data_IF_978795032519
#
_entry.id   IF_978795032519
#
_cell.length_a   1.000
_cell.length_b   1.000
_cell.length_c   1.000
_cell.angle_alpha   90.00
_cell.angle_beta   90.00
_cell.angle_gamma   90.00
#
_symmetry.space_group_name_H-M   'P 1'
#
loop_
_entity.id
_entity.type
_entity.pdbx_description
1 polymer ?
#
# COMPACT_ATOMS: atom_id res chain seq x y z
N UNK A 1 0.76 60.99 -14.65
CA UNK A 1 -0.51 60.55 -13.41
C UNK A 1 -0.95 59.79 -14.13
N UNK A 2 0.07 58.21 -14.54
CA UNK A 2 -0.66 56.90 -14.55
C UNK A 2 -1.29 56.61 -13.53
N UNK A 3 -2.61 55.61 -13.58
CA UNK A 3 -3.30 55.13 -12.64
C UNK A 3 -2.83 53.50 -12.88
N UNK A 4 -1.71 52.95 -11.66
CA UNK A 4 -1.65 51.77 -11.52
C UNK A 4 -2.94 50.53 -11.53
N UNK A 5 -3.24 49.60 -12.71
CA UNK A 5 -4.00 48.66 -12.63
C UNK A 5 -3.68 47.51 -11.00
N UNK A 6 -4.39 47.09 -10.82
CA UNK A 6 -4.58 46.55 -9.70
C UNK A 6 -4.93 44.67 -10.03
N UNK A 7 -4.17 44.24 -10.17
CA UNK A 7 -4.01 42.76 -10.77
C UNK A 7 -4.74 41.70 -9.51
N UNK A 8 -6.05 41.78 -10.09
CA UNK A 8 -6.97 40.64 -9.27
C UNK A 8 -6.42 39.44 -9.55
N UNK A 9 -6.00 38.23 -8.74
CA UNK A 9 -6.27 37.07 -9.04
C UNK A 9 -7.79 36.55 -9.32
N UNK A 10 -8.24 35.80 -10.73
CA UNK A 10 -9.63 35.03 -10.47
C UNK A 10 -9.56 33.93 -9.43
N UNK A 11 -10.97 33.73 -8.79
CA UNK A 11 -11.42 33.03 -8.21
C UNK A 11 -11.05 31.69 -9.14
N UNK A 12 -10.55 30.62 -8.91
CA UNK A 12 -10.56 29.20 -9.36
C UNK A 12 -11.89 28.57 -8.84
N UNK A 13 -12.90 27.86 -9.46
CA UNK A 13 -14.19 27.18 -9.13
C UNK A 13 -13.51 26.37 -8.09
N UNK A 14 -13.91 26.26 -7.05
CA UNK A 14 -13.61 25.15 -6.02
C UNK A 14 -14.79 24.74 -5.61
N UNK A 15 -16.11 24.81 -6.44
CA UNK A 15 -17.02 24.36 -6.47
C UNK A 15 -17.51 22.95 -6.71
N UNK A 16 -16.82 21.70 -7.52
CA UNK A 16 -16.75 20.87 -7.62
C UNK A 16 -16.69 19.78 -7.18
N UNK A 17 -15.28 19.87 -5.99
CA UNK A 17 -14.46 19.02 -5.36
C UNK A 17 -15.52 18.32 -3.99
N UNK A 18 -16.64 19.09 -3.55
CA UNK A 18 -17.00 18.43 -2.47
C UNK A 18 -17.98 18.04 -2.51
N UNK A 19 -18.81 18.04 -4.30
CA UNK A 19 -19.97 16.98 -4.19
C UNK A 19 -19.23 16.00 -4.99
N UNK A 20 -18.63 15.73 -5.16
CA UNK A 20 -17.56 14.31 -6.18
C UNK A 20 -17.35 13.85 -4.60
N UNK A 21 -17.08 14.37 -3.41
CA UNK A 21 -16.68 13.51 -2.45
C UNK A 21 -17.87 13.06 -1.10
N UNK A 22 -18.67 13.70 -1.13
CA UNK A 22 -20.45 13.54 -0.59
C UNK A 22 -20.60 12.19 -1.17
N UNK A 23 -20.52 12.49 -2.39
CA UNK A 23 -21.07 11.34 -3.11
C UNK A 23 -20.48 10.09 -3.04
N UNK A 24 -18.65 9.93 -3.24
CA UNK A 24 -17.60 9.13 -2.82
C UNK A 24 -18.64 8.40 -1.43
N UNK A 25 -18.09 9.15 -0.59
CA UNK A 25 -18.58 8.57 1.15
C UNK A 25 -20.24 8.50 1.01
N UNK A 26 -21.29 8.65 -0.24
CA UNK A 26 -22.33 8.01 0.07
C UNK A 26 -22.24 6.76 -0.85
N UNK A 27 -21.76 7.01 -1.83
CA UNK A 27 -21.09 5.17 -2.40
C UNK A 27 -21.04 4.42 -0.97
N UNK A 28 -19.49 4.54 -0.50
CA UNK A 28 -18.92 4.20 0.69
C UNK A 28 -20.22 3.62 2.13
N UNK A 29 -20.52 4.35 1.83
CA UNK A 29 -21.79 4.20 2.83
C UNK A 29 -23.10 3.13 2.45
N UNK A 30 -23.21 2.75 1.43
CA UNK A 30 -23.97 2.02 0.27
C UNK A 30 -23.46 0.85 0.44
N UNK A 31 -22.24 0.35 0.60
CA UNK A 31 -21.52 -0.59 0.22
C UNK A 31 -21.37 -0.61 -1.20
N UNK A 32 -21.37 0.64 -1.82
CA UNK A 32 -20.62 0.43 -3.65
C UNK A 32 -19.16 0.57 -3.58
N UNK A 33 -18.96 -0.83 -4.13
CA UNK A 33 -17.38 -0.51 -4.07
C UNK A 33 -16.67 0.48 -5.00
N UNK A 34 -15.41 0.70 -4.57
CA UNK A 34 -14.60 2.10 -5.47
C UNK A 34 -13.23 1.60 -5.53
N UNK A 35 -13.09 2.45 -6.72
CA UNK A 35 -11.42 2.35 -7.19
C UNK A 35 -10.59 3.06 -6.70
N UNK A 36 -9.68 2.27 -5.90
CA UNK A 36 -8.49 3.02 -5.41
C UNK A 36 -8.03 4.47 -5.92
N UNK A 37 -7.89 3.84 -7.44
CA UNK A 37 -7.09 5.51 -8.44
C UNK A 37 -8.51 6.25 -8.20
N UNK A 38 -9.37 6.59 -8.00
CA UNK A 38 -10.32 7.44 -8.41
C UNK A 38 -10.44 7.93 -6.64
N UNK A 39 -9.89 7.59 -5.20
CA UNK A 39 -9.34 7.73 -3.89
C UNK A 39 -8.06 8.34 -4.15
N UNK A 40 -7.53 8.29 -5.20
CA UNK A 40 -5.78 9.18 -5.22
C UNK A 40 -6.26 10.25 -6.01
N UNK A 41 -7.14 10.51 -6.88
CA UNK A 41 -7.15 11.92 -7.69
C UNK A 41 -8.03 12.60 -6.88
N UNK A 42 -8.70 12.20 -5.35
CA UNK A 42 -8.99 13.35 -5.03
C UNK A 42 -7.48 14.32 -4.37
N UNK A 43 -6.38 13.89 -4.06
CA UNK A 43 -5.72 14.70 -3.80
C UNK A 43 -5.29 15.09 -2.30
N UNK A 44 -6.16 14.53 -1.58
CA UNK A 44 -6.32 14.73 0.10
C UNK A 44 -5.51 13.78 0.42
N UNK A 45 -4.96 14.35 2.08
CA UNK A 45 -4.30 13.25 2.84
C UNK A 45 -4.96 12.20 2.87
N UNK A 46 -4.52 10.62 2.74
CA UNK A 46 -4.90 9.55 2.35
C UNK A 46 -4.31 8.34 3.08
N UNK A 47 -4.80 7.71 4.12
CA UNK A 47 -3.93 7.01 5.33
C UNK A 47 -4.62 5.51 4.53
N UNK A 48 -4.08 4.36 4.47
CA UNK A 48 -4.44 3.20 4.21
C UNK A 48 -3.83 2.03 4.94
N UNK A 49 -4.03 0.63 5.29
CA UNK A 49 -3.76 -0.13 5.98
C UNK A 49 -3.31 -1.34 5.22
N UNK A 50 -2.77 -1.84 5.68
CA UNK A 50 -2.27 -3.70 5.47
C UNK A 50 -2.86 -4.50 6.39
N UNK A 51 -3.29 -5.44 6.24
CA UNK A 51 -3.77 -7.11 6.68
C UNK A 51 -3.42 -8.13 6.55
N UNK A 52 -2.79 -9.32 6.99
CA UNK A 52 -2.73 -10.45 6.66
C UNK A 52 -3.87 -11.38 7.34
N UNK A 53 -4.05 -12.29 6.31
CA UNK A 53 -4.77 -13.45 6.35
C UNK A 53 -4.32 -14.48 7.43
N UNK A 54 -5.19 -15.29 8.46
CA UNK A 54 -4.77 -16.19 9.25
C UNK A 54 -3.50 -16.80 9.16
N UNK A 55 -2.73 -17.11 9.22
CA UNK A 55 -1.92 -18.50 9.17
C UNK A 55 -2.47 -19.68 8.81
N UNK A 56 -2.01 -20.77 8.28
CA UNK A 56 -2.55 -21.93 8.32
C UNK A 56 -3.12 -22.66 9.42
N UNK A 57 -4.09 -23.16 9.83
CA UNK A 57 -5.36 -23.78 10.76
C UNK A 57 -5.25 -22.97 11.66
N UNK A 58 -4.66 -21.70 11.99
CA UNK A 58 -5.51 -20.28 12.83
C UNK A 58 -6.81 -20.12 12.36
N UNK A 59 -7.65 -19.49 13.94
CA UNK A 59 -8.96 -19.03 13.52
C UNK A 59 -8.83 -17.74 12.68
N UNK A 60 -10.15 -17.71 12.10
CA UNK A 60 -10.31 -16.48 11.49
C UNK A 60 -10.37 -14.91 12.75
N UNK A 61 -10.44 -15.13 13.63
CA UNK A 61 -11.22 -14.24 14.78
C UNK A 61 -10.42 -13.20 14.95
N UNK A 62 -9.20 -13.63 15.41
CA UNK A 62 -8.68 -12.43 15.21
C UNK A 62 -7.90 -11.23 14.61
N UNK A 63 -7.71 -12.13 13.47
CA UNK A 63 -7.91 -11.04 12.31
C UNK A 63 -8.98 -10.17 11.78
N UNK A 64 -10.08 -10.54 11.70
CA UNK A 64 -11.43 -10.39 12.18
C UNK A 64 -11.51 -8.82 12.99
N UNK A 65 -11.41 -9.25 14.23
CA UNK A 65 -10.87 -8.24 15.63
C UNK A 65 -10.32 -7.17 14.93
N UNK A 66 -9.27 -7.52 14.14
CA UNK A 66 -7.98 -6.52 14.01
C UNK A 66 -8.58 -5.34 12.73
N UNK A 67 -8.95 -6.37 11.73
CA UNK A 67 -9.95 -5.68 10.70
C UNK A 67 -11.10 -4.75 11.47
N UNK A 68 -11.73 -4.94 12.57
CA UNK A 68 -13.04 -4.21 12.70
C UNK A 68 -12.18 -3.03 13.59
N UNK A 69 -11.28 -3.03 14.08
CA UNK A 69 -10.92 -2.25 14.67
C UNK A 69 -10.10 -0.99 13.85
N UNK A 70 -9.19 -1.76 12.98
CA UNK A 70 -8.55 -1.16 11.85
C UNK A 70 -9.80 -0.24 11.41
N UNK A 71 -10.93 -0.34 10.55
CA UNK A 71 -11.93 0.11 9.91
C UNK A 71 -12.39 1.08 10.62
N UNK A 72 -12.59 1.27 12.07
CA UNK A 72 -13.33 2.34 12.78
C UNK A 72 -11.93 3.54 12.93
N UNK A 73 -10.77 3.45 12.31
CA UNK A 73 -10.02 4.19 12.02
C UNK A 73 -10.45 5.29 10.86
N UNK A 74 -11.11 4.90 9.74
CA UNK A 74 -11.92 5.46 8.37
C UNK A 74 -10.93 5.38 7.62
N UNK A 75 -9.88 4.26 7.35
CA UNK A 75 -9.04 4.57 6.14
C UNK A 75 -9.54 4.52 5.26
N UNK A 76 -8.65 5.15 3.69
CA UNK A 76 -9.29 5.15 2.92
C UNK A 76 -9.52 3.86 1.98
N UNK A 77 -8.67 3.04 2.26
CA UNK A 77 -8.77 1.13 1.82
C UNK A 77 -7.90 0.87 2.50
N UNK A 78 -8.13 -1.07 2.45
CA UNK A 78 -7.19 -1.55 3.13
C UNK A 78 -6.71 -2.74 2.52
N UNK A 79 -5.32 -3.11 2.44
CA UNK A 79 -5.08 -4.01 1.38
C UNK A 79 -4.92 -5.07 2.43
N UNK A 80 -5.17 -6.51 1.60
CA UNK A 80 -5.64 -8.36 1.84
C UNK A 80 -4.34 -8.90 1.56
N UNK A 81 -3.01 -9.04 2.44
CA UNK A 81 -2.23 -9.82 1.40
C UNK A 81 -2.15 -11.28 1.18
N UNK A 82 -1.82 -11.82 -0.07
CA UNK A 82 -1.85 -13.00 -0.26
C UNK A 82 -1.23 -13.98 0.51
N UNK A 83 -1.98 -15.18 1.15
CA UNK A 83 -1.14 -15.90 2.27
C UNK A 83 -0.35 -17.19 1.54
N UNK A 84 0.88 -17.42 2.38
CA UNK A 84 1.63 -18.33 1.80
C UNK A 84 1.42 -19.75 1.58
N UNK A 85 -0.27 -20.22 2.32
CA UNK A 85 -0.98 -21.44 2.68
C UNK A 85 -1.16 -21.63 1.35
N UNK A 86 -1.31 -23.10 1.61
CA UNK A 86 -2.01 -23.73 0.20
C UNK A 86 -3.87 -23.21 0.08
N UNK A 87 -4.37 -22.76 1.01
CA UNK A 87 -5.82 -22.22 1.20
C UNK A 87 -5.63 -20.65 0.67
N UNK A 88 -4.69 -20.25 0.81
CA UNK A 88 -4.14 -18.37 0.79
C UNK A 88 -5.36 -17.77 -0.08
N UNK A 89 -5.40 -17.92 -1.25
CA UNK A 89 -6.81 -17.45 -2.33
C UNK A 89 -8.22 -17.51 -1.31
N UNK A 90 -8.88 -18.51 -0.49
CA UNK A 90 -10.08 -18.58 0.25
C UNK A 90 -9.96 -17.02 1.12
N UNK A 91 -8.65 -17.44 1.42
CA UNK A 91 -8.16 -16.40 2.79
C UNK A 91 -8.49 -15.30 3.04
N UNK A 92 -7.74 -14.92 1.50
CA UNK A 92 -7.73 -13.70 0.82
C UNK A 92 -8.72 -12.98 0.57
N UNK A 93 -9.72 -13.82 -0.28
CA UNK A 93 -10.85 -13.32 -0.27
C UNK A 93 -11.76 -13.20 0.28
N UNK A 94 -11.63 -13.54 1.43
CA UNK A 94 -13.04 -13.81 3.18
C UNK A 94 -12.38 -12.61 3.43
N UNK A 95 -11.14 -12.34 3.84
CA UNK A 95 -11.10 -11.09 4.65
C UNK A 95 -11.00 -9.66 3.88
N UNK A 96 -10.64 -10.13 2.58
CA UNK A 96 -11.04 -8.91 1.88
C UNK A 96 -12.85 -8.13 1.46
N UNK A 97 -13.31 -9.37 1.46
CA UNK A 97 -15.08 -9.46 1.48
C UNK A 97 -15.02 -8.73 3.18
N UNK A 98 -14.70 -9.25 4.53
CA UNK A 98 -15.06 -8.78 5.53
C UNK A 98 -13.93 -7.19 5.32
N UNK A 99 -13.73 -6.85 5.28
CA UNK A 99 -12.99 -5.24 5.05
C UNK A 99 -14.11 -4.31 4.31
N UNK A 100 -14.69 -5.15 3.09
CA UNK A 100 -15.70 -4.37 2.28
C UNK A 100 -17.38 -4.25 3.35
N UNK A 101 -17.36 -5.50 4.07
CA UNK A 101 -18.67 -5.49 4.86
C UNK A 101 -18.39 -4.19 5.84
N UNK A 102 -17.22 -4.37 6.42
CA UNK A 102 -17.43 -2.81 7.46
C UNK A 102 -16.66 -1.45 7.06
N UNK A 103 -17.26 -1.54 5.50
CA UNK A 103 -17.57 -0.38 4.85
C UNK A 103 -16.04 0.18 4.26
N UNK A 104 -15.34 -0.33 4.20
CA UNK A 104 -13.55 0.08 4.28
C UNK A 104 -13.52 -0.61 2.08
N UNK A 105 -13.14 0.07 1.22
CA UNK A 105 -12.76 -0.51 0.36
C UNK A 105 -12.04 -1.18 0.21
N UNK A 106 -11.60 -2.46 -0.23
CA UNK A 106 -10.31 -3.55 -0.08
C UNK A 106 -9.69 -3.62 -1.40
N UNK A 107 -8.38 -3.95 -0.82
CA UNK A 107 -6.85 -4.26 -2.64
C UNK A 107 -6.78 -5.50 -1.96
N UNK A 108 -6.88 -6.47 -2.39
CA UNK A 108 -6.27 -7.77 -3.13
C UNK A 108 -5.34 -8.02 -3.18
N UNK A 109 -4.42 -8.62 -2.80
CA UNK A 109 -2.91 -9.24 -3.63
C UNK A 109 -3.46 -10.29 -3.94
N UNK A 110 -2.50 -10.11 -5.29
CA UNK A 110 -2.28 -11.40 -6.18
C UNK A 110 -1.48 -11.87 -6.68
N UNK A 111 -0.62 -13.09 -6.27
CA UNK A 111 0.58 -13.66 -6.86
C UNK A 111 0.60 -14.48 -7.50
N UNK A 112 1.66 -14.52 -8.77
CA UNK A 112 1.37 -15.19 -9.81
C UNK A 112 3.03 -16.29 -10.24
N UNK A 113 3.98 -15.92 -9.29
CA UNK A 113 5.16 -17.06 -9.47
C UNK A 113 4.53 -18.29 -9.26
N UNK A 114 3.87 -18.87 -8.64
CA UNK A 114 3.21 -20.21 -7.68
C UNK A 114 2.41 -20.62 -8.67
N UNK A 115 1.59 -19.62 -9.14
CA UNK A 115 -0.11 -20.20 -9.80
C UNK A 115 -0.30 -19.93 -11.35
N UNK A 116 -0.45 -21.43 -11.70
CA UNK A 116 -0.93 -21.44 -13.22
C UNK A 116 -1.61 -20.15 -13.60
N UNK A 117 -2.08 -20.29 -14.99
CA UNK A 117 -2.95 -19.17 -15.89
C UNK A 117 -4.55 -19.60 -15.38
N UNK A 118 -4.89 -21.14 -14.95
CA UNK A 118 -6.04 -21.21 -15.42
C UNK A 118 -6.42 -20.61 -13.53
N UNK A 119 -5.01 -21.31 -12.08
CA UNK A 119 -5.72 -20.50 -11.14
C UNK A 119 -5.71 -19.35 -10.81
N UNK A 120 -4.90 -18.68 -11.71
CA UNK A 120 -5.15 -16.88 -11.42
C UNK A 120 -6.58 -16.69 -12.46
N UNK A 121 -7.18 -17.61 -13.42
CA UNK A 121 -8.37 -17.42 -13.84
C UNK A 121 -9.75 -17.57 -12.83
N UNK A 122 -9.50 -18.72 -11.71
CA UNK A 122 -10.09 -19.00 -10.46
C UNK A 122 -10.12 -17.74 -9.44
N UNK A 123 -8.72 -17.50 -9.17
CA UNK A 123 -8.92 -16.33 -8.43
C UNK A 123 -9.51 -15.07 -8.53
N UNK A 124 -9.64 -14.80 -10.16
CA UNK A 124 -10.07 -13.68 -10.82
C UNK A 124 -11.54 -13.52 -10.19
N UNK A 125 -12.32 -14.55 -10.59
CA UNK A 125 -13.38 -15.35 -10.50
C UNK A 125 -13.97 -15.11 -9.22
N UNK A 126 -13.32 -15.55 -8.42
CA UNK A 126 -14.02 -15.42 -7.19
C UNK A 126 -13.53 -13.70 -6.16
N UNK A 127 -12.87 -13.05 -6.68
CA UNK A 127 -12.89 -11.64 -6.22
C UNK A 127 -13.32 -11.30 -6.86
N UNK A 128 -13.93 -11.12 -8.41
CA UNK A 128 -15.22 -10.49 -8.90
C UNK A 128 -16.33 -11.31 -8.13
N UNK A 129 -16.60 -12.11 -7.90
CA UNK A 129 -18.14 -12.84 -7.41
C UNK A 129 -17.85 -12.08 -5.87
N UNK A 130 -16.92 -11.65 -5.31
CA UNK A 130 -17.13 -11.10 -4.13
C UNK A 130 -17.27 -9.18 -3.91
N UNK A 131 -17.38 -9.12 -5.30
CA UNK A 131 -17.30 -7.55 -5.77
C UNK A 131 -16.01 -6.52 -5.31
N UNK A 132 -14.76 -7.35 -5.05
CA UNK A 132 -13.34 -6.87 -5.28
C UNK A 132 -13.49 -6.04 -6.16
N UNK A 133 -12.88 -4.92 -6.18
CA UNK A 133 -12.63 -4.02 -7.43
C UNK A 133 -11.11 -3.82 -7.00
N UNK A 134 -10.14 -3.75 -6.78
CA UNK A 134 -8.96 -3.45 -6.66
C UNK A 134 -8.32 -4.73 -6.25
N UNK A 135 -6.83 -4.57 -7.20
CA UNK A 135 -6.03 -5.84 -7.18
C UNK A 135 -4.89 -5.37 -6.75
N UNK A 136 -3.59 -5.60 -6.02
CA UNK A 136 -2.49 -5.68 -6.17
C UNK A 136 -1.48 -6.59 -6.52
N UNK A 137 -1.02 -6.50 -7.99
CA UNK A 137 -0.33 -7.46 -8.91
C UNK A 137 0.93 -7.38 -8.46
N UNK A 138 1.39 -8.86 -7.66
CA UNK A 138 2.34 -9.23 -7.33
C UNK A 138 3.17 -10.24 -8.01
N UNK A 139 4.45 -10.41 -8.03
CA UNK A 139 5.56 -11.89 -8.55
C UNK A 139 5.43 -12.59 -7.44
N UNK A 140 4.94 -12.66 -6.15
CA UNK A 140 5.33 -13.40 -5.18
C UNK A 140 6.78 -13.78 -5.20
N UNK A 141 6.69 -14.64 -4.43
CA UNK A 141 8.08 -15.41 -3.52
C UNK A 141 8.41 -16.80 -4.28
N UNK A 142 9.18 -17.73 -4.80
CA UNK A 142 9.04 -18.41 -5.55
C UNK A 142 9.63 -19.69 -4.31
N UNK A 143 8.72 -20.93 -4.91
CA UNK A 143 8.52 -22.06 -3.85
C UNK A 143 10.06 -22.36 -3.31
N UNK A 144 10.32 -22.44 -2.20
CA UNK A 144 11.68 -23.03 -1.47
C UNK A 144 12.38 -23.69 -2.42
N UNK A 145 13.62 -23.80 -2.51
CA UNK A 145 14.35 -24.36 -3.67
C UNK A 145 14.35 -24.70 -4.98
N UNK A 146 13.44 -23.96 -5.41
CA UNK A 146 12.98 -23.51 -7.12
C UNK A 146 13.86 -22.12 -7.43
N UNK A 147 14.60 -22.19 -8.15
CA UNK A 147 15.47 -20.96 -9.12
C UNK A 147 14.46 -20.22 -10.03
N UNK A 148 13.45 -21.50 -10.68
CA UNK A 148 12.67 -20.87 -11.76
C UNK A 148 11.14 -20.99 -11.31
N UNK A 149 10.16 -20.28 -12.05
CA UNK A 149 8.91 -20.59 -12.26
C UNK A 149 8.32 -21.87 -12.45
N UNK A 150 7.41 -22.42 -11.82
CA UNK A 150 6.77 -23.63 -12.25
C UNK A 150 6.32 -23.75 -13.40
N UNK A 151 6.09 -24.82 -14.55
CA UNK A 151 5.97 -24.41 -15.90
C UNK A 151 4.34 -24.31 -16.10
N UNK A 152 3.77 -23.10 -16.81
CA UNK A 152 2.54 -22.88 -16.95
C UNK A 152 1.96 -21.86 -15.85
N UNK A 153 3.04 -21.56 -14.91
CA UNK A 153 2.80 -19.94 -14.30
C UNK A 153 3.75 -18.92 -14.74
N UNK A 154 2.92 -17.94 -14.60
CA UNK A 154 3.65 -16.79 -14.37
C UNK A 154 5.02 -16.38 -14.19
N UNK A 155 5.66 -15.54 -14.92
CA UNK A 155 7.40 -15.11 -14.33
C UNK A 155 7.45 -14.29 -13.52
N UNK A 156 6.75 -12.98 -14.13
CA UNK A 156 6.63 -11.81 -13.54
C UNK A 156 5.06 -11.23 -13.37
N UNK A 157 5.56 -9.85 -12.50
CA UNK A 157 4.15 -9.11 -12.18
C UNK A 157 3.44 -8.53 -12.89
N UNK A 158 4.12 -8.55 -14.40
CA UNK A 158 4.18 -7.84 -15.24
C UNK A 158 3.20 -8.24 -16.76
N UNK A 159 3.58 -10.16 -16.38
CA UNK A 159 2.40 -10.78 -16.83
C UNK A 159 0.89 -10.80 -16.52
N UNK A 160 0.67 -10.87 -15.06
CA UNK A 160 -0.11 -10.85 -14.35
C UNK A 160 -1.14 -9.50 -14.65
N UNK A 161 -0.14 -8.44 -14.81
CA UNK A 161 -1.42 -6.92 -14.81
C UNK A 161 -1.74 -6.87 -16.34
N UNK A 162 -0.56 -7.56 -17.73
CA UNK A 162 -1.32 -7.97 -18.64
C UNK A 162 -2.39 -8.57 -19.13
N UNK A 163 -2.07 -10.02 -18.29
CA UNK A 163 -3.56 -10.97 -17.94
C UNK A 163 -4.78 -10.60 -17.60
N UNK A 164 -4.67 -9.42 -16.21
CA UNK A 164 -5.87 -9.07 -15.34
C UNK A 164 -6.75 -7.56 -16.28
N UNK A 165 -5.41 -6.54 -17.59
CA UNK A 165 -5.73 -5.60 -17.70
C UNK A 165 -7.41 -5.52 -18.54
N UNK A 166 -7.88 -6.44 -19.19
CA UNK A 166 -8.99 -7.02 -19.75
C UNK A 166 -10.34 -6.35 -19.14
N UNK A 167 -10.17 -7.06 -17.33
CA UNK A 167 -11.09 -6.95 -16.19
C UNK A 167 -11.66 -5.56 -15.97
N UNK A 168 -12.14 -5.40 -15.21
CA UNK A 168 -12.65 -4.20 -14.83
C UNK A 168 -12.03 -3.44 -13.76
N UNK A 169 -11.02 -4.09 -13.08
CA UNK A 169 -10.40 -4.16 -11.65
C UNK A 169 -9.27 -2.68 -12.02
N UNK A 170 -9.55 -2.06 -10.57
CA UNK A 170 -8.18 -1.07 -10.55
C UNK A 170 -6.89 -1.35 -10.12
N UNK A 171 -5.82 -1.61 -11.26
CA UNK A 171 -4.17 -2.35 -10.71
C UNK A 171 -3.43 -1.33 -9.53
N UNK A 172 -3.49 -2.44 -8.64
CA UNK A 172 -2.01 -1.79 -8.21
C UNK A 172 -0.77 -2.61 -8.64
N UNK A 173 0.70 -1.96 -8.58
CA UNK A 173 1.88 -2.92 -8.74
C UNK A 173 2.58 -2.18 -6.89
N UNK A 174 3.54 -3.32 -6.90
CA UNK A 174 5.03 -2.88 -5.79
C UNK A 174 6.34 -1.99 -6.49
N UNK A 175 6.72 -1.33 -5.87
CA UNK A 175 7.76 -0.83 -6.86
C UNK A 175 8.79 -0.64 -5.35
N UNK A 176 9.82 0.02 -5.19
CA UNK A 176 11.10 -0.22 -4.30
C UNK A 176 12.13 1.13 -4.30
N UNK A 177 12.33 1.72 -3.62
CA UNK A 177 12.53 2.77 -3.26
C UNK A 177 14.31 3.06 -3.17
N UNK A 178 14.64 2.00 -2.54
CA UNK A 178 15.69 1.50 -2.37
C UNK A 178 16.51 -0.03 -3.55
N UNK A 179 15.92 0.12 -4.87
CA UNK A 179 16.06 -1.51 -5.72
C UNK A 179 15.27 -2.60 -4.73
N UNK A 180 14.79 -3.51 -6.09
CA UNK A 180 14.43 -4.64 -5.60
C UNK A 180 15.25 -6.02 -5.24
N UNK A 181 15.54 -6.28 -4.36
CA UNK A 181 16.73 -7.05 -3.96
C UNK A 181 17.36 -7.88 -4.60
N UNK A 182 16.34 -8.36 -6.33
CA UNK A 182 16.51 -9.56 -7.33
C UNK A 182 17.10 -8.34 -8.30
N UNK A 183 17.43 -7.15 -8.13
CA UNK A 183 17.82 -6.21 -9.74
C UNK A 183 19.00 -5.68 -8.81
N UNK A 184 19.82 -6.10 -10.00
CA UNK A 184 21.49 -5.14 -9.66
C UNK A 184 21.55 -3.40 -9.98
N UNK A 185 20.74 -3.30 -10.38
CA UNK A 185 20.84 -1.98 -10.73
C UNK A 185 19.21 -0.98 -10.75
N UNK A 186 19.52 0.26 -10.07
CA UNK A 186 18.73 0.80 -9.63
C UNK A 186 17.67 1.37 -10.89
N UNK A 187 18.27 1.60 -12.25
CA UNK A 187 17.79 1.80 -13.29
C UNK A 187 16.72 0.88 -14.27
N UNK A 188 17.29 -0.61 -13.63
CA UNK A 188 16.71 -1.54 -14.33
C UNK A 188 15.62 -2.02 -13.72
N UNK A 189 15.66 -1.89 -12.31
CA UNK A 189 13.47 -1.76 -11.49
C UNK A 189 13.05 -0.42 -11.90
N UNK A 190 13.58 0.35 -12.42
CA UNK A 190 12.51 0.89 -12.61
C UNK A 190 12.25 0.75 -14.24
N UNK A 191 13.36 0.00 -15.28
CA UNK A 191 12.21 0.21 -16.38
C UNK A 191 11.44 -1.05 -16.39
N UNK A 192 11.88 -2.11 -15.56
CA UNK A 192 10.78 -3.15 -14.98
C UNK A 192 9.17 -2.30 -14.74
N UNK A 193 9.59 -1.50 -14.04
CA UNK A 193 8.61 -0.83 -13.17
C UNK A 193 7.57 -0.07 -14.05
N UNK A 194 8.60 0.63 -14.78
CA UNK A 194 7.61 1.41 -16.09
C UNK A 194 6.89 0.26 -17.02
N UNK A 195 7.24 -0.42 -17.45
CA UNK A 195 6.64 -1.98 -18.19
C UNK A 195 5.72 -1.67 -17.38
N UNK A 196 5.32 -2.23 -16.20
CA UNK A 196 4.31 -3.16 -15.46
C UNK A 196 3.03 -1.43 -15.58
N UNK A 197 3.88 -0.78 -15.64
CA UNK A 197 2.82 0.51 -15.56
C UNK A 197 2.33 0.89 -17.25
N UNK A 198 3.22 0.78 -18.01
CA UNK A 198 3.13 0.94 -19.73
C UNK A 198 1.88 -0.30 -20.00
N UNK A 199 2.11 -1.56 -19.23
CA UNK A 199 0.85 -2.77 -19.18
C UNK A 199 -0.73 -2.58 -18.71
N UNK A 200 -0.46 -1.54 -17.85
CA UNK A 200 -2.05 -0.86 -17.28
C UNK A 200 -2.06 -0.76 -15.67
N UNK A 201 -0.89 -0.89 -14.96
CA UNK A 201 -0.77 -0.09 -13.47
C UNK A 201 -1.24 1.06 -13.34
N UNK A 202 -2.92 1.09 -12.10
CA UNK A 202 -3.35 2.45 -12.01
C UNK A 202 -2.65 3.15 -10.75
N UNK A 203 -2.02 2.96 -9.95
CA UNK A 203 -1.14 3.49 -9.30
C UNK A 203 -0.13 2.27 -8.43
N UNK A 204 0.96 2.57 -7.73
CA UNK A 204 1.98 1.54 -6.93
C UNK A 204 2.16 2.03 -5.78
N UNK A 205 2.48 1.13 -4.96
CA UNK A 205 2.98 1.14 -3.52
C UNK A 205 4.50 0.92 -3.24
N UNK A 206 4.71 1.60 -2.30
CA UNK A 206 6.09 1.32 -2.10
C UNK A 206 6.52 0.09 -1.27
N UNK A 207 7.63 -0.62 -1.37
CA UNK A 207 8.47 -1.08 -0.28
C UNK A 207 8.97 -0.15 0.85
N UNK A 208 8.94 -0.42 2.35
CA UNK A 208 8.69 0.15 3.68
C UNK A 208 10.64 0.93 2.98
N UNK A 209 10.74 1.66 3.84
CA UNK A 209 11.76 2.78 3.81
C UNK A 209 11.84 3.55 5.10
N UNK A 210 12.75 3.89 5.81
CA UNK A 210 12.86 4.49 6.82
C UNK A 210 13.79 5.92 7.06
N UNK A 211 14.18 6.45 5.45
CA UNK A 211 14.42 7.65 5.10
C UNK A 211 13.67 8.42 4.06
N UNK A 212 12.74 9.27 4.64
CA UNK A 212 12.06 9.97 3.18
C UNK A 212 12.85 10.72 2.46
N UNK A 213 14.16 11.16 2.27
CA UNK A 213 15.10 11.86 1.36
C UNK A 213 15.11 10.72 0.38
N UNK A 214 15.10 9.07 0.40
CA UNK A 214 15.66 7.89 -0.61
C UNK A 214 14.38 8.37 -1.12
N UNK A 215 13.23 8.34 -0.10
CA UNK A 215 11.37 8.50 -1.13
C UNK A 215 11.63 9.36 -2.22
N UNK A 216 12.17 10.83 -1.81
CA UNK A 216 12.25 11.78 -3.10
C UNK A 216 12.95 11.93 -3.85
N UNK A 217 14.26 11.29 -3.71
CA UNK A 217 14.96 10.82 -5.02
C UNK A 217 14.35 9.80 -5.57
N UNK A 218 13.85 8.66 -5.24
CA UNK A 218 13.14 7.77 -6.17
C UNK A 218 12.13 8.21 -6.57
N UNK A 219 10.96 9.23 -6.34
CA UNK A 219 10.27 9.78 -6.92
C UNK A 219 10.80 10.84 -8.19
N UNK A 220 12.01 11.47 -7.82
CA UNK A 220 12.20 12.13 -8.99
C UNK A 220 12.73 11.07 -10.40
N UNK A 221 13.85 10.10 -10.10
CA UNK A 221 14.20 9.39 -10.77
C UNK A 221 12.73 8.57 -11.60
N UNK A 222 11.59 8.36 -10.73
CA UNK A 222 10.16 7.80 -11.45
C UNK A 222 9.48 8.49 -12.70
N UNK A 223 9.58 9.80 -12.08
CA UNK A 223 9.35 10.94 -13.16
C UNK A 223 10.20 11.65 -14.59
N UNK A 224 11.75 11.12 -13.93
CA UNK A 224 12.58 11.50 -15.50
C UNK A 224 12.23 10.12 -16.35
N UNK A 225 11.98 8.88 -15.63
CA UNK A 225 11.60 7.67 -16.65
C UNK A 225 10.47 7.79 -16.87
N UNK A 226 9.41 8.62 -16.84
CA UNK A 226 8.11 8.98 -17.40
C UNK A 226 7.30 8.34 -17.05
N UNK A 227 7.44 7.35 -15.35
CA UNK A 227 6.15 6.56 -14.10
C UNK A 227 5.65 8.07 -13.78
N UNK A 228 4.53 7.92 -14.30
CA UNK A 228 3.70 9.22 -13.94
C UNK A 228 2.38 8.47 -12.77
N UNK A 229 2.09 7.33 -12.57
CA UNK A 229 0.77 6.97 -11.99
C UNK A 229 1.24 7.49 -10.45
N UNK A 230 0.10 7.65 -9.39
CA UNK A 230 0.17 7.40 -8.28
C UNK A 230 1.26 6.57 -7.76
N UNK A 231 1.89 7.29 -6.90
CA UNK A 231 2.82 6.23 -6.06
C UNK A 231 2.45 6.51 -4.18
N UNK A 232 2.02 5.54 -3.89
CA UNK A 232 1.60 5.38 -2.60
C UNK A 232 2.79 5.19 -1.59
N UNK A 233 2.95 5.68 -0.34
CA UNK A 233 4.48 5.26 0.37
C UNK A 233 4.14 4.37 1.40
N UNK A 234 4.73 3.73 1.78
CA UNK A 234 4.74 2.18 2.56
C UNK A 234 5.56 2.79 3.91
N UNK A 235 4.93 2.50 5.11
CA UNK A 235 5.46 2.60 6.10
C UNK A 235 4.80 1.78 7.15
N UNK A 236 6.27 1.10 7.51
CA UNK A 236 6.77 0.31 8.46
C UNK A 236 6.99 1.17 9.92
N UNK A 237 5.97 0.83 11.18
CA UNK A 237 6.16 1.11 12.32
C UNK A 237 6.84 0.19 12.95
N UNK A 238 7.97 -0.32 13.93
CA UNK A 238 9.02 -0.68 14.08
C UNK A 238 8.68 -0.87 15.30
N UNK A 239 7.80 -1.97 16.01
CA UNK A 239 7.81 -2.16 17.65
C UNK A 239 8.12 -3.54 17.77
N UNK A 240 9.21 -3.47 17.30
CA UNK A 240 10.28 -4.82 17.39
C UNK A 240 11.25 -4.83 17.09
N UNK A 241 12.29 -4.52 18.29
CA UNK A 241 14.10 -4.17 17.57
C UNK A 241 14.49 -5.63 17.15
N UNK A 242 14.24 -6.29 17.57
CA UNK A 242 14.55 -7.86 17.70
C UNK A 242 14.47 -8.39 15.95
N UNK A 243 13.81 -7.96 15.27
CA UNK A 243 13.54 -8.19 14.06
C UNK A 243 13.91 -7.32 12.96
N UNK A 244 14.26 -5.94 13.22
CA UNK A 244 14.49 -5.04 12.22
C UNK A 244 15.78 -5.48 11.15
N UNK A 245 16.47 -5.73 12.08
CA UNK A 245 18.06 -6.54 11.35
C UNK A 245 17.71 -7.23 10.22
N UNK A 246 16.85 -8.44 10.51
CA UNK A 246 16.16 -9.31 9.70
C UNK A 246 15.34 -9.13 8.68
N UNK A 247 14.15 -7.97 8.68
CA UNK A 247 13.57 -7.26 8.21
C UNK A 247 14.22 -6.45 7.07
N UNK A 248 14.62 -5.73 7.62
CA UNK A 248 16.11 -5.26 6.12
C UNK A 248 16.93 -5.85 5.87
N UNK A 249 17.30 -6.93 5.62
CA UNK A 249 18.54 -7.48 5.12
C UNK A 249 17.38 -8.35 4.04
N UNK A 250 16.27 -9.02 4.28
CA UNK A 250 15.39 -9.34 3.49
C UNK A 250 14.27 -8.54 2.33
N UNK A 251 14.59 -7.31 2.82
CA UNK A 251 13.92 -6.02 2.39
C UNK A 251 14.67 -5.36 1.11
N UNK A 252 15.96 -5.64 1.69
CA UNK A 252 17.20 -4.47 1.05
C UNK A 252 17.13 -3.08 1.54
N UNK A 253 15.96 -2.98 2.40
CA UNK A 253 16.13 -1.49 3.10
C UNK A 253 16.93 -1.44 4.16
N UNK A 254 17.49 -0.07 3.80
CA UNK A 254 18.77 1.12 4.31
C UNK A 254 17.53 1.41 6.27
N UNK A 255 18.97 1.06 7.03
CA UNK A 255 18.50 1.36 8.21
C UNK A 255 19.24 2.65 8.62
N UNK A 256 18.43 3.87 8.58
CA UNK A 256 19.37 5.39 9.10
C UNK A 256 19.81 4.68 10.81
N UNK A 257 21.06 6.06 10.02
CA UNK A 257 21.38 6.10 11.83
C UNK A 257 20.91 6.61 12.71
N UNK A 258 20.23 7.46 12.33
CA UNK A 258 19.16 7.86 13.61
C UNK A 258 18.12 6.84 13.85
N UNK A 259 17.63 6.25 13.08
CA UNK A 259 16.62 5.27 13.75
C UNK A 259 17.39 4.01 14.38
N UNK A 260 18.44 3.62 13.51
CA UNK A 260 19.34 2.83 14.52
C UNK A 260 19.80 3.05 16.01
N UNK A 261 20.17 3.90 16.45
CA UNK A 261 19.81 4.44 17.49
C UNK A 261 19.10 4.44 18.52
N UNK A 262 17.76 4.60 17.88
CA UNK A 262 17.07 4.11 18.44
C UNK A 262 16.59 2.56 18.64
N UNK A 263 16.62 2.06 17.78
CA UNK A 263 16.40 0.84 17.63
C UNK A 263 17.62 0.21 19.02
N UNK A 264 18.57 0.65 18.98
CA UNK A 264 20.02 -0.29 19.74
C UNK A 264 19.62 0.39 21.46
N UNK A 265 18.62 1.47 21.38
CA UNK A 265 18.56 1.98 22.80
C UNK A 265 17.45 1.37 23.12
N UNK A 266 16.71 1.40 22.86
CA UNK A 266 14.85 0.74 23.35
C UNK A 266 14.86 -0.57 22.59
N UNK A 267 15.47 -1.37 21.75
CA UNK A 267 15.20 -2.68 20.93
C UNK A 267 15.02 -3.96 21.71
N UNK A 268 15.78 -3.27 22.83
CA UNK A 268 15.13 -4.64 24.12
C UNK A 268 13.83 -4.52 24.95
N UNK A 269 13.34 -3.39 24.99
CA UNK A 269 12.28 -3.04 26.19
C UNK A 269 11.12 -2.70 24.94
N UNK A 270 10.20 -3.64 24.90
CA UNK A 270 9.07 -4.22 24.11
C UNK A 270 7.92 -2.42 24.51
N UNK A 271 7.75 -1.98 25.40
CA UNK A 271 6.52 -0.71 25.21
C UNK A 271 7.50 0.65 24.98
N UNK A 272 8.71 0.73 25.56
CA UNK A 272 9.63 1.87 24.84
C UNK A 272 10.02 2.05 23.32
N UNK A 273 10.04 0.69 22.43
CA UNK A 273 10.29 0.66 21.38
C UNK A 273 8.98 0.68 20.57
N UNK A 274 7.57 0.12 21.15
CA UNK A 274 6.64 0.55 20.55
C UNK A 274 6.59 2.08 20.54
N UNK A 275 6.30 2.76 21.54
CA UNK A 275 6.29 4.56 21.69
C UNK A 275 7.00 5.17 20.78
N UNK A 276 8.08 4.26 20.50
CA UNK A 276 9.76 5.33 19.87
C UNK A 276 9.41 4.84 18.33
N UNK A 277 8.64 3.22 17.83
CA UNK A 277 8.37 3.57 16.42
C UNK A 277 7.24 3.48 16.40
N UNK A 278 6.04 4.10 16.93
CA UNK A 278 4.68 5.03 16.64
C UNK A 278 5.67 6.59 16.44
N UNK A 279 6.17 6.74 17.31
CA UNK A 279 6.54 8.52 16.98
C UNK A 279 7.49 8.27 15.61
N UNK A 280 8.61 7.74 15.42
CA UNK A 280 9.50 7.73 14.41
C UNK A 280 8.90 7.24 12.95
N UNK A 281 7.39 6.68 12.73
CA UNK A 281 6.74 6.20 11.81
C UNK A 281 5.63 7.35 11.78
N UNK A 282 4.80 8.17 12.81
CA UNK A 282 4.46 9.66 12.77
C UNK A 282 5.31 10.65 11.98
N UNK A 283 6.41 11.10 12.44
CA UNK A 283 7.53 11.65 12.11
C UNK A 283 7.45 11.83 10.86
N UNK A 284 7.56 10.69 10.25
CA UNK A 284 8.09 10.29 9.13
C UNK A 284 6.35 10.54 7.36
N UNK A 285 5.51 10.42 8.14
CA UNK A 285 4.60 10.89 7.58
C UNK A 285 4.01 12.08 7.85
N UNK A 286 4.48 12.75 8.56
CA UNK A 286 4.31 14.11 8.87
C UNK A 286 5.51 15.28 8.04
N UNK A 287 6.21 14.50 7.77
CA UNK A 287 7.04 14.92 6.90
C UNK A 287 6.40 14.87 5.42
N UNK A 288 6.02 13.49 4.96
CA UNK A 288 5.60 13.17 3.84
C UNK A 288 4.40 14.32 3.37
N UNK A 289 3.26 14.60 4.27
CA UNK A 289 2.56 15.02 4.10
C UNK A 289 2.91 16.57 3.23
N UNK A 290 3.75 16.99 4.86
CA UNK A 290 4.04 18.43 4.38
C UNK A 290 4.63 18.68 3.16
N UNK A 291 5.35 18.15 2.59
CA UNK A 291 6.17 17.54 1.06
C UNK A 291 5.37 17.58 0.15
N UNK A 292 3.72 17.24 0.24
CA UNK A 292 2.81 17.32 -0.78
C UNK A 292 2.45 16.11 -1.70
N UNK A 293 3.07 14.87 -0.37
CA UNK A 293 3.10 13.22 -0.32
C UNK A 293 1.49 12.78 0.33
N UNK A 294 0.07 12.64 -0.91
CA UNK A 294 -0.70 12.64 0.36
C UNK A 294 -1.36 11.13 0.20
N UNK A 295 -0.58 10.42 0.17
CA UNK A 295 -1.08 8.80 -0.22
C UNK A 295 0.01 8.53 0.50
N UNK A 296 -0.33 7.62 2.07
CA UNK A 296 0.40 6.36 2.88
C UNK A 296 -0.45 5.53 2.80
N UNK A 297 0.48 4.18 3.11
CA UNK A 297 -0.12 2.58 3.20
C UNK A 297 0.83 2.33 4.76
N UNK A 298 0.13 2.19 5.46
CA UNK A 298 0.77 1.70 6.93
C UNK A 298 0.86 -0.06 6.77
N UNK A 299 1.74 -0.75 7.04
CA UNK A 299 2.10 -1.97 7.17
C UNK A 299 1.77 -2.14 8.81
N UNK A 300 0.75 -2.46 9.36
CA UNK A 300 0.06 -2.80 10.54
C UNK A 300 0.51 -4.17 11.00
N UNK A 301 1.14 -4.91 10.64
CA UNK A 301 1.19 -6.64 11.33
C UNK A 301 -0.11 -6.88 11.90
N UNK A 302 -0.95 -6.59 11.69
CA UNK A 302 -2.57 -6.55 12.53
C UNK A 302 -2.65 -6.31 13.92
N UNK A 303 -1.59 -5.13 14.10
CA UNK A 303 -1.17 -4.65 15.54
C UNK A 303 -2.59 -3.65 15.06
N UNK A 304 -3.35 -3.31 15.32
CA UNK A 304 -4.52 -1.90 15.24
C UNK A 304 -4.14 -1.19 16.33
N UNK A 305 -3.70 -1.24 17.50
CA UNK A 305 -3.54 -0.83 18.64
C UNK A 305 -1.88 0.44 18.06
N UNK A 306 -1.35 0.23 17.30
CA UNK A 306 0.00 1.22 16.26
C UNK A 306 -0.92 1.79 15.05
N UNK A 307 -1.64 1.36 14.47
CA UNK A 307 -2.93 2.29 13.91
C UNK A 307 -3.09 3.39 14.58
N UNK A 308 -4.12 2.72 15.53
CA UNK A 308 -5.06 3.68 15.89
C UNK A 308 -4.14 4.90 17.05
N UNK A 309 -3.06 4.78 17.67
CA UNK A 309 -2.07 5.42 18.16
C UNK A 309 -1.70 7.04 17.00
N UNK A 310 -0.65 6.12 15.42
CA UNK A 310 -0.61 6.77 15.11
C UNK A 310 -1.93 7.55 14.29
N UNK A 311 -2.82 7.01 14.17
CA UNK A 311 -4.15 7.70 13.47
C UNK A 311 -4.18 8.76 14.58
N UNK A 312 -4.33 9.09 15.78
CA UNK A 312 -4.27 9.96 16.94
C UNK A 312 -3.67 11.73 16.52
N UNK A 313 -2.36 11.09 16.88
CA UNK A 313 -1.30 11.64 16.26
C UNK A 313 -1.44 12.61 15.17
N UNK A 314 -1.94 11.71 14.10
CA UNK A 314 -2.53 13.03 12.47
C UNK A 314 -3.43 13.45 12.52
N UNK A 315 -4.44 13.11 13.48
CA UNK A 315 -6.08 13.85 13.30
C UNK A 315 -6.29 14.83 12.83
N UNK A 316 -5.62 15.71 13.25
CA UNK A 316 -5.71 16.98 12.86
C UNK A 316 -4.36 17.63 11.58
N UNK A 317 -3.98 16.37 10.86
CA UNK A 317 -3.10 16.88 10.01
C UNK A 317 -3.97 16.13 8.65
N UNK A 318 -5.07 15.30 8.74
CA UNK A 318 -5.14 14.45 7.96
C UNK A 318 -7.05 15.20 7.74
N UNK A 319 -7.34 16.07 8.67
CA UNK A 319 -8.74 16.91 8.86
C UNK A 319 -8.84 18.06 8.24
N UNK A 320 -7.80 18.35 7.37
CA UNK A 320 -7.73 19.78 6.86
C UNK A 320 -8.55 19.75 4.92
#
# INVERSE_FOLDING_TARGET
MERGEVFQPEASPCIGRTEVWYNLRRKASRGIAMKIKDILADGRPSVSFEVFPPRKDAPFGPVKEAVSRLARQKPSFMSVTYGASGNAQANTVAIASFVQACGVPALAHLTCVASTRDRIAEEVSALRGAGIENVLCLRGDLPKDATEPPPGCFSHAVDLVRALRPSPFCLGGACYPECHPDCAHMEDDIAHLREKVDAGLDFVTTQMFFDNNIFYRYLSKLRDHGVTVPVIAGIMPVTNGRQIGRICRISGTYLPSRFKAIVDRYGDRPEAMLDAGVAYATEQMIDLFANGINAVHIYTMNRPEVAERIMANLRNIISG
#
